data_IF_963371950477
#
_entry.id   IF_963371950477
#
_cell.length_a   1.000
_cell.length_b   1.000
_cell.length_c   1.000
_cell.angle_alpha   90.00
_cell.angle_beta   90.00
_cell.angle_gamma   90.00
#
_symmetry.space_group_name_H-M   'P 1'
#
loop_
_entity.id
_entity.type
_entity.pdbx_description
1 polymer ?
#
# COMPACT_ATOMS: atom_id res chain seq x y z
N UNK A 1 -5.12 -2.36 14.25
CA UNK A 1 -5.25 -1.70 12.37
C UNK A 1 -4.57 -2.61 11.32
N UNK A 2 -2.76 -2.73 11.67
CA UNK A 2 -2.34 -3.99 11.04
C UNK A 2 -2.91 -5.29 10.23
N UNK A 3 -3.37 -5.90 12.32
CA UNK A 3 -3.95 -7.06 11.70
C UNK A 3 -5.50 -7.08 11.05
N UNK A 4 -6.25 -6.25 11.29
CA UNK A 4 -7.34 -5.95 10.67
C UNK A 4 -7.60 -5.19 9.11
N UNK A 5 -6.17 -4.76 8.81
CA UNK A 5 -5.97 -4.73 7.44
C UNK A 5 -5.45 -5.76 6.93
N UNK A 6 -4.81 -6.78 7.32
CA UNK A 6 -4.03 -7.94 7.16
C UNK A 6 -4.88 -8.88 7.05
N UNK A 7 -6.17 -9.23 8.24
CA UNK A 7 -7.35 -10.15 7.79
C UNK A 7 -8.05 -9.57 6.78
N UNK A 8 -8.63 -8.26 6.34
CA UNK A 8 -9.05 -7.84 5.40
C UNK A 8 -8.87 -8.54 3.75
N UNK A 9 -7.03 -8.21 3.68
CA UNK A 9 -6.13 -8.38 2.54
C UNK A 9 -6.76 -10.04 2.59
N UNK A 10 -6.33 -10.61 3.49
CA UNK A 10 -6.50 -11.85 3.31
C UNK A 10 -7.83 -12.54 3.23
N UNK A 11 -8.86 -12.27 3.56
CA UNK A 11 -10.37 -12.22 2.72
C UNK A 11 -10.23 -12.20 1.18
N UNK A 12 -9.79 -11.42 0.86
CA UNK A 12 -9.41 -11.70 -0.81
C UNK A 12 -9.08 -13.03 -1.82
N UNK A 13 -8.23 -13.87 -0.65
CA UNK A 13 -7.94 -15.11 -1.12
C UNK A 13 -8.34 -15.83 -1.55
N UNK A 14 -8.18 -16.57 -2.87
CA UNK A 14 -9.19 -17.87 -3.44
C UNK A 14 -9.00 -18.86 -2.45
N UNK A 15 -10.08 -20.00 -1.81
CA UNK A 15 -9.30 -20.87 -0.90
C UNK A 15 -9.52 -21.92 -1.97
N UNK A 16 -9.35 -22.04 -3.27
CA UNK A 16 -9.44 -23.03 -4.07
C UNK A 16 -7.53 -23.33 -4.12
N UNK A 17 -7.03 -22.39 -4.80
CA UNK A 17 -5.85 -22.34 -4.52
C UNK A 17 -4.63 -21.31 -3.81
N UNK A 18 -5.18 -21.26 -2.80
CA UNK A 18 -4.52 -19.69 -1.88
C UNK A 18 -3.45 -18.79 -2.73
N UNK A 19 -4.41 -18.55 -3.95
CA UNK A 19 -3.71 -17.17 -4.39
C UNK A 19 -4.71 -16.08 -4.29
N UNK A 20 -3.53 -14.83 -3.58
CA UNK A 20 -4.10 -13.32 -3.48
C UNK A 20 -4.78 -13.06 -4.51
N UNK A 21 -5.11 -12.21 -5.01
CA UNK A 21 -5.14 -11.10 -6.30
C UNK A 21 -5.15 -9.79 -5.30
N UNK A 22 -4.73 -9.20 -6.49
CA UNK A 22 -4.59 -7.41 -6.11
C UNK A 22 -5.61 -6.91 -5.70
N UNK A 23 -5.61 -6.37 -4.02
CA UNK A 23 -6.87 -5.33 -3.57
C UNK A 23 -7.12 -4.03 -4.12
N UNK A 24 -7.00 -3.83 -5.34
CA UNK A 24 -6.98 -2.91 -6.28
C UNK A 24 -8.01 -1.88 -5.67
N UNK A 25 -9.62 -2.75 -5.10
CA UNK A 25 -10.44 -1.07 -4.37
C UNK A 25 -10.22 -0.24 -3.29
N UNK A 26 -8.89 -1.13 -2.73
CA UNK A 26 -8.88 -0.37 -1.06
C UNK A 26 -7.12 -0.73 -0.55
N UNK A 27 -6.36 -2.33 -0.46
CA UNK A 27 -5.10 -2.23 -0.14
C UNK A 27 -4.11 -2.52 -1.08
N UNK A 28 -3.56 -1.72 -2.36
CA UNK A 28 -3.30 -1.93 -2.96
C UNK A 28 -2.27 -0.75 -3.32
N UNK A 29 -1.01 -1.32 -3.96
CA UNK A 29 0.05 -0.27 -4.44
C UNK A 29 -0.69 0.84 -5.67
N UNK A 30 -1.45 0.39 -6.03
CA UNK A 30 -2.44 1.51 -7.04
C UNK A 30 -2.86 2.77 -6.35
N UNK A 31 -3.00 2.49 -5.34
CA UNK A 31 -3.69 3.85 -4.49
C UNK A 31 -3.02 4.88 -3.74
N UNK A 32 -1.61 4.06 -3.91
CA UNK A 32 -0.49 4.98 -3.51
C UNK A 32 -0.31 6.45 -3.89
N UNK A 33 -0.68 6.98 -5.97
CA UNK A 33 -1.17 7.83 -6.08
C UNK A 33 -1.93 8.82 -5.36
N UNK A 34 -2.89 8.40 -5.34
CA UNK A 34 -4.30 8.75 -4.72
C UNK A 34 -4.14 9.34 -3.09
N UNK A 35 -3.74 8.19 -2.27
CA UNK A 35 -2.96 8.96 -1.60
C UNK A 35 -1.95 10.15 -1.40
N UNK A 36 -0.75 9.90 -2.04
CA UNK A 36 -0.01 11.58 -2.36
C UNK A 36 -0.78 12.46 -2.38
N UNK A 37 -1.92 12.18 -3.50
CA UNK A 37 -2.55 13.69 -3.93
C UNK A 37 -3.72 14.09 -2.79
N UNK A 38 -4.08 12.83 -2.00
CA UNK A 38 -4.55 13.24 -0.74
C UNK A 38 -4.17 13.88 0.45
N UNK A 39 -2.92 13.49 0.73
CA UNK A 39 -2.09 14.44 1.71
C UNK A 39 -1.89 15.91 1.23
N UNK A 40 -1.36 16.08 0.10
CA UNK A 40 -2.24 17.79 -0.18
C UNK A 40 -2.70 18.26 -0.43
N UNK A 41 -4.06 17.49 -0.53
CA UNK A 41 -5.61 18.19 0.02
C UNK A 41 -6.06 18.44 -1.21
N UNK A 42 -5.33 17.25 -2.52
CA UNK A 42 -5.91 17.41 -4.08
C UNK A 42 -7.07 16.73 -4.11
N UNK A 43 -8.34 16.86 -4.47
CA UNK A 43 -9.11 16.17 -4.77
C UNK A 43 -9.29 15.58 -6.16
N UNK A 44 -9.18 14.22 -6.45
CA UNK A 44 -9.28 13.52 -7.38
C UNK A 44 -10.62 13.82 -8.18
N UNK A 45 -10.56 13.93 -9.40
CA UNK A 45 -12.49 14.34 -10.05
C UNK A 45 -13.02 12.88 -10.38
N UNK A 46 -12.78 12.06 -9.82
CA UNK A 46 -13.32 10.69 -10.35
C UNK A 46 -12.90 9.61 -9.57
N UNK A 47 -14.95 9.18 -9.44
CA UNK A 47 -15.31 8.40 -8.16
C UNK A 47 -14.53 7.12 -7.70
N UNK A 48 -13.79 6.71 -8.97
CA UNK A 48 -13.36 5.35 -8.41
C UNK A 48 -12.11 5.00 -7.98
N UNK A 49 -11.25 6.35 -7.75
CA UNK A 49 -10.25 6.99 -6.39
C UNK A 49 -10.15 7.16 -5.17
N UNK A 50 -11.64 6.88 -4.84
CA UNK A 50 -12.09 6.77 -3.11
C UNK A 50 -11.25 5.95 -2.94
N UNK A 51 -10.32 6.18 -2.33
CA UNK A 51 -9.02 5.74 -1.02
C UNK A 51 -10.31 5.02 0.18
N UNK A 52 -10.24 4.05 0.04
CA UNK A 52 -11.52 3.25 0.83
C UNK A 52 -10.39 2.45 2.11
N UNK A 53 -9.82 3.22 3.00
CA UNK A 53 -8.54 2.51 3.99
C UNK A 53 -7.95 3.90 4.11
N UNK A 54 -7.39 4.28 3.35
CA UNK A 54 -6.05 5.07 4.17
C UNK A 54 -6.39 6.43 4.94
N UNK A 55 -7.77 6.93 4.24
CA UNK A 55 -7.70 8.25 4.90
C UNK A 55 -7.96 8.45 6.46
N UNK A 56 -8.22 7.60 7.21
CA UNK A 56 -8.61 7.32 8.11
C UNK A 56 -7.18 6.87 9.04
N UNK A 57 -6.53 5.96 8.43
CA UNK A 57 -4.95 6.18 9.02
C UNK A 57 -3.97 6.90 9.01
N UNK A 58 -3.81 7.34 7.87
CA UNK A 58 -3.01 8.51 7.79
C UNK A 58 -3.50 10.38 8.58
N UNK A 59 -3.25 10.96 9.33
CA UNK A 59 -3.13 12.03 9.48
C UNK A 59 -3.38 13.35 8.61
N UNK A 60 -4.43 14.09 8.44
CA UNK A 60 -4.25 15.32 7.01
C UNK A 60 -3.57 16.22 7.84
N UNK A 61 -2.16 16.47 7.86
CA UNK A 61 -1.87 17.96 7.83
C UNK A 61 -1.12 18.02 6.81
N UNK A 62 -0.93 19.51 6.87
CA UNK A 62 -0.02 20.81 5.75
C UNK A 62 1.07 19.84 5.57
N UNK A 63 1.26 18.75 4.92
CA UNK A 63 1.82 18.19 4.16
C UNK A 63 2.79 18.97 3.41
N UNK A 64 4.30 19.56 3.15
CA UNK A 64 4.48 20.44 1.71
C UNK A 64 5.17 19.21 1.09
N UNK A 65 6.13 18.33 1.72
CA UNK A 65 6.57 17.20 0.95
C UNK A 65 6.43 15.71 1.46
N UNK A 66 6.58 14.95 0.33
CA UNK A 66 6.44 13.54 0.32
C UNK A 66 6.98 13.05 -0.51
N UNK A 67 8.20 11.86 0.38
CA UNK A 67 9.14 11.31 -0.79
C UNK A 67 8.66 9.52 -0.35
N UNK A 68 8.54 9.76 -1.46
CA UNK A 68 8.26 7.76 -1.82
C UNK A 68 9.49 6.68 -1.98
N UNK A 69 9.63 6.36 -0.72
CA UNK A 69 10.84 4.82 -1.17
C UNK A 69 10.02 3.59 -1.66
N UNK A 70 11.01 2.92 -3.02
CA UNK A 70 10.03 2.03 -3.22
C UNK A 70 11.39 0.52 -3.44
N UNK A 71 10.89 -0.37 -2.23
CA UNK A 71 12.18 -1.58 -1.36
C UNK A 71 11.80 -2.11 -2.94
N UNK A 72 12.54 -2.83 -4.31
CA UNK A 72 12.64 -3.79 -5.25
C UNK A 72 12.21 -5.14 -4.85
N UNK A 73 11.35 -6.01 -4.82
CA UNK A 73 11.17 -7.28 -4.34
C UNK A 73 11.43 -7.97 -2.63
N UNK A 74 10.80 -6.48 -2.29
CA UNK A 74 10.97 -6.31 -0.60
C UNK A 74 9.67 -7.20 0.17
N UNK A 75 9.14 -8.15 -0.04
CA UNK A 75 7.50 -8.56 0.73
C UNK A 75 7.20 -8.35 1.85
N UNK A 76 6.15 -8.70 2.45
CA UNK A 76 5.72 -8.52 3.69
C UNK A 76 6.52 -9.82 4.72
N UNK A 77 6.55 -10.88 4.39
CA UNK A 77 7.75 -11.77 5.37
C UNK A 77 8.89 -11.37 5.42
N UNK A 78 9.41 -10.87 4.41
CA UNK A 78 10.94 -10.75 4.64
C UNK A 78 10.65 -8.76 5.35
N UNK A 79 9.77 -8.13 5.34
CA UNK A 79 9.97 -6.95 6.61
C UNK A 79 9.94 -7.64 7.84
N UNK A 80 8.74 -8.47 8.19
CA UNK A 80 8.51 -8.93 9.55
C UNK A 80 9.88 -9.74 10.06
N UNK A 81 10.57 -10.83 9.41
CA UNK A 81 11.42 -11.08 9.80
C UNK A 81 12.55 -9.98 10.30
N UNK A 82 12.82 -8.64 9.68
CA UNK A 82 13.73 -8.22 9.23
C UNK A 82 13.24 -7.30 11.17
N UNK A 83 12.29 -7.04 11.01
CA UNK A 83 11.92 -6.46 12.49
C UNK A 83 12.48 -6.83 13.64
N UNK A 84 12.44 -8.31 13.76
CA UNK A 84 12.95 -8.70 15.20
C UNK A 84 14.19 -8.91 14.81
N UNK A 85 15.22 -8.59 14.11
CA UNK A 85 16.44 -8.50 14.17
C UNK A 85 17.56 -6.88 13.76
N UNK A 86 16.39 -5.80 13.33
CA UNK A 86 17.19 -4.74 13.13
C UNK A 86 16.64 -3.50 13.56
N UNK A 87 16.91 -2.91 14.74
CA UNK A 87 16.30 -1.73 14.93
C UNK A 87 16.10 -0.69 14.02
N UNK A 88 16.47 -0.88 12.98
CA UNK A 88 16.16 -0.26 11.32
C UNK A 88 14.41 -0.39 11.71
N UNK A 89 14.20 -1.73 11.12
CA UNK A 89 13.03 -1.60 10.51
C UNK A 89 12.02 -1.63 11.75
N UNK A 90 12.19 -2.52 13.03
CA UNK A 90 11.69 -1.83 14.08
C UNK A 90 11.01 -0.85 14.56
N UNK A 91 11.47 0.34 13.96
CA UNK A 91 11.40 1.73 14.39
C UNK A 91 10.65 2.05 13.34
N UNK A 92 9.89 1.79 12.49
CA UNK A 92 8.99 1.96 11.50
C UNK A 92 7.48 1.37 12.28
N UNK A 93 7.64 0.79 13.31
CA UNK A 93 5.97 0.22 13.86
C UNK A 93 6.10 0.99 15.41
N UNK A 94 7.53 1.45 15.27
CA UNK A 94 6.86 2.30 17.06
C UNK A 94 7.11 4.03 16.65
N UNK A 95 7.81 4.88 15.24
CA UNK A 95 7.48 5.73 15.48
C UNK A 95 6.61 6.33 13.82
N UNK A 96 6.00 5.33 13.52
CA UNK A 96 5.36 5.81 12.39
C UNK A 96 4.00 4.57 11.93
N UNK A 97 3.49 4.33 10.54
CA UNK A 97 1.65 4.10 10.49
C UNK A 97 2.87 2.82 9.58
N UNK A 98 2.42 1.91 9.83
CA UNK A 98 2.98 0.37 9.09
C UNK A 98 1.85 -0.30 8.98
N UNK A 99 1.01 -0.91 7.67
CA UNK A 99 -0.11 -1.84 7.38
C UNK A 99 0.66 -2.78 6.09
N UNK A 100 -0.11 -3.76 5.75
CA UNK A 100 0.36 -4.55 4.54
C UNK A 100 -0.58 -4.10 3.24
N UNK A 101 0.09 -3.94 1.79
CA UNK A 101 -0.43 -4.15 0.70
C UNK A 101 -0.07 -5.04 -0.25
N UNK A 102 -1.05 -4.75 -0.95
CA UNK A 102 -0.96 -5.85 -2.25
C UNK A 102 -0.46 -5.40 -3.27
N UNK A 103 0.80 -5.97 -3.94
CA UNK A 103 0.99 -5.96 -4.98
C UNK A 103 -0.26 -5.61 -6.36
N UNK A 104 0.32 -5.42 -7.83
CA UNK A 104 -0.61 -5.48 -8.66
C UNK A 104 -0.25 -6.74 -9.63
N UNK A 105 -0.86 -7.44 -10.73
CA UNK A 105 -0.64 -8.56 -11.22
C UNK A 105 -0.64 -8.20 -12.69
N UNK A 106 0.45 -8.66 -13.05
CA UNK A 106 1.42 -9.61 -13.08
C UNK A 106 2.64 -8.37 -11.90
N UNK A 107 2.76 -9.57 -10.43
CA UNK A 107 3.76 -8.18 -9.62
C UNK A 107 5.32 -8.73 -10.41
N UNK A 108 4.91 -7.54 -11.30
CA UNK A 108 6.59 -7.10 -12.00
C UNK A 108 7.17 -5.74 -11.48
N UNK A 109 8.14 -5.14 -11.65
CA UNK A 109 8.66 -4.23 -11.49
C UNK A 109 8.71 -3.10 -12.52
N UNK A 110 8.24 -3.27 -13.51
CA UNK A 110 8.10 -2.78 -14.72
C UNK A 110 6.46 -1.80 -14.71
N UNK A 111 5.69 -2.92 -14.04
CA UNK A 111 3.95 -2.88 -14.37
C UNK A 111 3.80 -2.00 -12.72
N UNK A 112 4.48 -2.20 -11.71
CA UNK A 112 4.50 -1.66 -10.35
C UNK A 112 4.76 -0.59 -10.67
N UNK A 113 6.19 0.33 -10.91
CA UNK A 113 6.53 1.52 -11.32
C UNK A 113 5.54 2.40 -12.27
N UNK A 114 5.15 1.36 -13.70
CA UNK A 114 3.79 1.99 -14.22
C UNK A 114 2.60 2.30 -13.92
N UNK A 115 2.55 1.79 -12.73
CA UNK A 115 0.93 1.73 -12.33
C UNK A 115 1.13 3.19 -10.86
N UNK A 116 2.13 2.92 -10.61
CA UNK A 116 3.14 4.23 -9.52
C UNK A 116 3.15 5.44 -10.19
N UNK A 117 3.34 5.96 -10.93
CA UNK A 117 3.28 6.47 -12.22
C UNK A 117 2.03 6.99 -12.51
N UNK A 118 0.88 6.48 -12.51
CA UNK A 118 0.50 6.67 -13.33
C UNK A 118 -1.01 6.58 -12.44
N UNK A 119 -1.28 5.87 -11.23
CA UNK A 119 -2.53 5.19 -10.45
C UNK A 119 -3.16 4.38 -11.16
N UNK A 120 -2.67 3.63 -12.44
CA UNK A 120 -3.67 3.24 -12.98
C UNK A 120 -3.47 1.42 -12.67
N UNK A 121 -4.62 0.89 -12.77
CA UNK A 121 -4.17 -0.69 -12.98
C UNK A 121 -4.04 -1.26 -13.99
N UNK A 122 -2.81 -2.36 -13.99
CA UNK A 122 -2.85 -3.00 -15.56
C UNK A 122 -4.18 -3.63 -16.06
N UNK A 123 -4.31 -3.26 -17.24
CA UNK A 123 -5.37 -3.69 -17.95
C UNK A 123 -4.90 -5.32 -18.60
#
# INVERSE_FOLDING_TARGET
>A
MFDEIFETIQSQKLKKNNFLYPFYEKYCISNIPSLILNLFNIKLKNKSSRIKGFNEIIPKQNVNKVILFILDGFGLTQFTKSQTQNDFFSSFNNKGVVFPLTSIFPSQTTNALATLNTGLTPQ
#
